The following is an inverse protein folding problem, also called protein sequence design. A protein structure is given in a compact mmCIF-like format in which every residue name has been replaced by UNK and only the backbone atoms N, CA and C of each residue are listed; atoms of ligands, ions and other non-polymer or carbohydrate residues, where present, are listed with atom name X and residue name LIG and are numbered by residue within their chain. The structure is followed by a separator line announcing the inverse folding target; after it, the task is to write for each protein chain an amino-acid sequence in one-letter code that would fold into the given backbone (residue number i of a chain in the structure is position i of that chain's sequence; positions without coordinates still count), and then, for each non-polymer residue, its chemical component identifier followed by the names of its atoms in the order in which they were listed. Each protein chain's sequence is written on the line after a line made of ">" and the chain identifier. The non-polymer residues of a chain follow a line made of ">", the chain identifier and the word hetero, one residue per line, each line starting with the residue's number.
data_IF_584052053206
#
_entry.id   IF_584052053206
#
_cell.length_a   1.000
_cell.length_b   1.000
_cell.length_c   1.000
_cell.angle_alpha   90.00
_cell.angle_beta   90.00
_cell.angle_gamma   90.00
#
_symmetry.space_group_name_H-M   'P 1'
#
loop_
_entity.id
_entity.type
_entity.pdbx_description
1 polymer ?
#
# COMPACT_ATOMS: atom_id res chain seq x y z
N UNK A 1 -4.72 37.35 -13.23
CA UNK A 1 -4.05 38.11 -14.07
C UNK A 1 -4.74 37.83 -15.18
N UNK A 2 -5.21 36.97 -15.77
CA UNK A 2 -5.86 36.76 -17.16
C UNK A 2 -6.44 37.93 -17.76
N UNK A 3 -7.45 38.38 -16.55
CA UNK A 3 -8.54 39.54 -16.44
C UNK A 3 -7.71 40.34 -16.68
N UNK A 4 -6.71 40.85 -16.05
CA UNK A 4 -6.29 41.87 -15.99
C UNK A 4 -5.83 42.34 -17.43
N UNK A 5 -4.82 41.33 -17.94
CA UNK A 5 -4.01 41.69 -18.86
C UNK A 5 -5.25 41.56 -20.42
N UNK A 6 -6.33 41.00 -20.28
CA UNK A 6 -7.37 40.99 -21.14
C UNK A 6 -7.93 42.47 -20.85
N UNK A 7 -8.59 43.08 -19.81
CA UNK A 7 -8.69 44.42 -19.21
C UNK A 7 -7.92 45.56 -20.17
N UNK A 8 -6.85 45.39 -20.17
CA UNK A 8 -5.46 46.28 -20.07
C UNK A 8 -5.56 46.40 -21.98
N UNK A 9 -5.68 45.17 -22.62
CA UNK A 9 -5.63 45.43 -24.60
C UNK A 9 -6.58 45.47 -24.64
N UNK A 10 -8.02 45.57 -24.24
CA UNK A 10 -9.20 46.20 -24.44
C UNK A 10 -9.41 47.43 -23.99
N UNK A 11 -8.87 48.06 -23.19
CA UNK A 11 -8.94 49.31 -22.70
C UNK A 11 -10.06 49.35 -22.03
N UNK A 12 -10.61 48.33 -21.19
CA UNK A 12 -11.52 48.26 -20.16
C UNK A 12 -11.08 48.88 -18.73
N UNK A 13 -11.49 50.08 -18.50
CA UNK A 13 -11.59 50.44 -17.00
C UNK A 13 -11.75 49.93 -16.36
N UNK A 14 -10.16 49.82 -15.23
CA UNK A 14 -9.74 48.72 -14.20
C UNK A 14 -10.17 49.63 -12.89
N UNK A 15 -10.62 49.40 -12.05
CA UNK A 15 -10.48 50.44 -10.61
C UNK A 15 -10.31 49.67 -9.36
N UNK A 16 -9.64 50.13 -8.70
CA UNK A 16 -8.92 49.44 -7.19
C UNK A 16 -10.54 49.37 -6.23
N UNK A 17 -10.44 47.97 -6.44
CA UNK A 17 -11.44 47.70 -5.07
C UNK A 17 -10.66 47.36 -3.60
N UNK A 18 -9.36 46.96 -3.57
CA UNK A 18 -8.56 46.64 -2.70
C UNK A 18 -7.52 47.36 -1.95
N UNK A 19 -7.40 48.09 -1.78
CA UNK A 19 -5.85 49.72 -1.27
C UNK A 19 -4.90 48.56 -0.77
N UNK A 20 -3.79 49.38 -1.22
CA UNK A 20 -2.51 48.23 -1.06
C UNK A 20 -1.40 48.33 -2.11
N UNK A 21 -1.85 48.05 -3.22
CA UNK A 21 -1.03 47.71 -4.43
C UNK A 21 -0.97 48.69 -5.53
N UNK A 22 -0.49 48.80 -7.26
CA UNK A 22 -0.23 49.56 -7.94
C UNK A 22 -1.22 48.97 -8.90
N UNK A 23 -2.66 49.07 -9.21
CA UNK A 23 -3.15 48.88 -10.18
C UNK A 23 -2.68 49.00 -11.44
N UNK A 24 -2.08 50.42 -11.87
CA UNK A 24 -1.66 50.75 -12.52
C UNK A 24 0.15 49.34 -13.36
N UNK A 25 0.28 48.94 -12.56
CA UNK A 25 1.34 47.88 -12.92
C UNK A 25 0.96 46.57 -13.02
N UNK A 26 0.08 45.87 -12.02
CA UNK A 26 -0.87 44.42 -11.80
C UNK A 26 -1.57 44.40 -11.10
N UNK A 27 -2.27 43.34 -10.90
CA UNK A 27 -3.39 43.06 -10.19
C UNK A 27 -2.91 42.65 -8.83
N UNK A 28 -3.96 43.69 -8.17
CA UNK A 28 -3.58 43.53 -6.13
C UNK A 28 -4.01 42.36 -6.25
N UNK A 29 -3.18 40.78 -5.48
CA UNK A 29 -3.91 40.01 -4.73
C UNK A 29 -3.58 39.84 -3.42
N UNK A 30 -2.90 40.93 -2.44
CA UNK A 30 -2.67 40.86 -1.37
C UNK A 30 -3.71 41.39 -0.35
N UNK A 31 -3.42 41.38 1.23
CA UNK A 31 -4.09 41.96 1.79
C UNK A 31 -4.46 43.77 1.87
N UNK A 32 -5.65 44.21 2.16
CA UNK A 32 -5.99 45.56 2.29
C UNK A 32 -7.22 45.99 2.31
N UNK A 33 -7.38 46.89 2.12
CA UNK A 33 -8.97 47.64 3.00
C UNK A 33 -9.55 48.05 1.78
N UNK A 34 -11.42 47.31 1.92
CA UNK A 34 -11.90 47.69 0.36
C UNK A 34 -11.96 49.32 0.25
N UNK A 35 -11.94 49.19 -1.07
CA UNK A 35 -12.49 50.69 -1.25
C UNK A 35 -13.42 50.72 -2.66
N UNK A 36 -14.34 51.61 -3.28
CA UNK A 36 -15.08 51.80 -4.02
C UNK A 36 -16.27 50.84 -4.48
N UNK A 37 -16.29 50.64 -3.09
CA UNK A 37 -17.49 48.92 -2.98
C UNK A 37 -18.20 49.14 -2.24
N UNK A 38 -18.88 50.13 -2.00
CA UNK A 38 -20.19 51.32 -1.00
C UNK A 38 -20.50 50.10 -0.13
N UNK A 39 -21.01 49.19 -0.27
CA UNK A 39 -21.48 47.65 0.73
C UNK A 39 -20.60 47.45 1.81
N UNK A 40 -19.30 47.53 1.51
CA UNK A 40 -18.41 47.12 2.18
C UNK A 40 -17.15 47.63 2.28
N UNK A 41 -16.91 48.94 1.95
CA UNK A 41 -16.01 49.69 2.01
C UNK A 41 -15.29 49.93 3.43
N UNK A 42 -14.05 50.33 3.88
CA UNK A 42 -13.47 50.46 4.86
C UNK A 42 -13.49 49.32 5.85
N UNK A 43 -13.79 48.12 5.29
CA UNK A 43 -13.65 46.18 6.08
C UNK A 43 -12.38 45.96 5.09
N UNK A 44 -11.61 44.98 5.83
CA UNK A 44 -10.41 44.16 5.36
C UNK A 44 -11.21 43.32 4.69
N UNK A 45 -10.41 42.37 3.97
CA UNK A 45 -11.18 41.34 2.60
C UNK A 45 -11.63 40.31 4.31
N UNK A 46 -11.40 39.70 4.66
CA UNK A 46 -12.25 38.42 5.78
C UNK A 46 -13.55 39.00 6.11
N UNK A 47 -13.51 40.62 6.38
CA UNK A 47 -14.74 41.03 6.96
C UNK A 47 -15.85 41.45 5.85
N UNK A 48 -15.42 42.05 4.65
CA UNK A 48 -15.90 42.05 3.41
C UNK A 48 -16.31 40.91 2.78
N UNK A 49 -15.75 39.87 3.10
CA UNK A 49 -16.27 38.16 2.50
C UNK A 49 -17.76 38.08 3.17
N UNK A 50 -17.51 38.05 4.58
CA UNK A 50 -18.51 37.83 5.18
C UNK A 50 -19.75 38.81 4.75
N UNK A 51 -19.60 39.94 5.23
CA UNK A 51 -20.58 41.18 4.75
C UNK A 51 -21.15 40.83 3.54
N UNK A 52 -20.43 40.99 2.63
CA UNK A 52 -21.35 40.66 1.17
C UNK A 52 -21.91 39.19 0.82
N UNK A 53 -21.53 38.33 1.93
CA UNK A 53 -22.39 37.21 1.82
C UNK A 53 -23.72 37.71 2.23
N UNK A 54 -23.55 37.86 3.46
CA UNK A 54 -24.93 38.17 4.26
C UNK A 54 -26.10 39.34 3.59
N UNK A 55 -25.54 40.17 2.70
CA UNK A 55 -25.94 41.18 2.21
C UNK A 55 -26.73 40.51 1.08
N UNK A 56 -25.93 39.72 0.30
CA UNK A 56 -26.49 39.09 -1.10
C UNK A 56 -27.27 37.98 -0.70
N UNK A 57 -27.93 37.30 0.68
CA UNK A 57 -28.64 36.81 1.35
C UNK A 57 -29.98 36.94 1.55
N UNK A 58 -29.59 38.07 2.36
CA UNK A 58 -30.80 39.34 2.60
C UNK A 58 -31.65 39.62 1.33
N UNK A 59 -30.97 40.13 0.26
CA UNK A 59 -31.53 40.53 -0.88
C UNK A 59 -31.93 39.29 -1.69
N UNK A 60 -31.83 37.85 -1.60
CA UNK A 60 -32.18 36.72 -2.14
C UNK A 60 -31.60 37.24 -3.65
N UNK A 61 -29.86 37.12 -3.70
CA UNK A 61 -29.78 37.21 -4.80
C UNK A 61 -28.71 36.25 -4.74
N UNK A 62 -28.28 35.69 -3.85
CA UNK A 62 -26.85 34.87 -3.21
C UNK A 62 -27.09 34.30 -2.18
N UNK A 63 -26.25 33.44 -2.02
CA UNK A 63 -26.28 32.36 -0.78
C UNK A 63 -24.59 31.88 -0.94
N UNK A 64 -23.95 31.84 0.63
CA UNK A 64 -22.84 31.56 1.00
C UNK A 64 -22.81 30.19 1.17
N UNK A 65 -21.61 29.49 0.48
CA UNK A 65 -21.52 28.58 0.05
C UNK A 65 -20.00 28.41 0.36
N UNK A 66 -19.83 27.15 1.22
CA UNK A 66 -18.46 26.43 1.46
C UNK A 66 -18.30 25.23 0.31
N UNK A 67 -16.94 25.63 -0.47
CA UNK A 67 -16.73 24.76 -1.68
C UNK A 67 -15.49 24.10 -1.13
N UNK A 68 -15.53 22.72 -1.04
CA UNK A 68 -14.25 21.78 -0.88
C UNK A 68 -13.48 21.69 -1.54
N UNK A 69 -11.92 21.84 -1.87
CA UNK A 69 -11.10 21.40 -3.23
C UNK A 69 -11.17 20.45 -3.56
N UNK A 70 -11.14 19.24 -2.29
CA UNK A 70 -11.37 17.83 -2.96
C UNK A 70 -12.47 17.75 -3.01
N UNK A 71 -12.11 16.79 -4.73
CA UNK A 71 -13.46 15.91 -5.51
C UNK A 71 -14.11 14.98 -4.69
N UNK A 72 -15.61 14.59 -4.77
CA UNK A 72 -16.37 13.37 -4.30
C UNK A 72 -15.77 12.10 -4.59
N UNK A 73 -15.48 11.77 -3.51
CA UNK A 73 -14.78 10.15 -3.17
C UNK A 73 -15.86 9.14 -4.24
N UNK A 74 -15.78 8.64 -5.43
CA UNK A 74 -16.86 8.03 -5.84
C UNK A 74 -16.39 6.68 -5.67
N UNK A 75 -17.33 5.99 -5.11
CA UNK A 75 -17.21 4.60 -4.39
C UNK A 75 -17.91 3.47 -4.90
N UNK A 76 -17.99 3.93 -6.52
CA UNK A 76 -18.84 2.95 -7.61
C UNK A 76 -17.52 2.93 -8.64
N UNK A 77 -17.85 1.87 -9.45
CA UNK A 77 -16.89 1.26 -10.72
C UNK A 77 -18.43 0.42 -11.68
N UNK A 78 -17.58 0.94 -13.28
CA UNK A 78 -18.73 0.45 -14.05
C UNK A 78 -17.67 -0.80 -14.31
N UNK A 79 -17.93 -2.25 -13.79
CA UNK A 79 -16.99 -3.11 -13.79
C UNK A 79 -17.90 -4.56 -13.50
N UNK A 80 -17.65 -5.63 -14.20
CA UNK A 80 -18.42 -6.68 -13.90
C UNK A 80 -17.94 -6.81 -12.41
N UNK A 81 -16.49 -7.19 -12.42
CA UNK A 81 -15.72 -7.58 -11.19
C UNK A 81 -15.93 -7.28 -9.93
N UNK A 82 -16.34 -7.12 -8.68
CA UNK A 82 -16.91 -6.35 -7.74
C UNK A 82 -17.60 -6.72 -7.10
N UNK A 83 -17.85 -6.54 -5.81
CA UNK A 83 -19.34 -6.56 -5.02
C UNK A 83 -20.17 -5.96 -5.40
N UNK A 84 -21.17 -6.69 -5.34
CA UNK A 84 -22.54 -5.75 -5.86
C UNK A 84 -23.37 -4.65 -4.74
N UNK A 85 -23.76 -3.46 -5.22
CA UNK A 85 -24.18 -3.13 -4.17
C UNK A 85 -25.45 -3.40 -4.04
N UNK A 86 -26.04 -3.41 -2.84
CA UNK A 86 -27.25 -4.14 -2.49
C UNK A 86 -28.39 -2.93 -2.38
N UNK A 87 -28.31 -2.13 -3.73
CA UNK A 87 -29.68 -1.56 -3.71
C UNK A 87 -30.58 -1.37 -4.78
N UNK A 88 -31.33 -1.18 -4.68
CA UNK A 88 -32.67 -1.04 -5.66
C UNK A 88 -33.52 0.55 -6.09
N UNK A 89 -33.41 0.72 -7.12
CA UNK A 89 -34.06 2.04 -7.47
C UNK A 89 -35.52 1.98 -8.03
N UNK A 90 -36.32 2.48 -7.34
CA UNK A 90 -37.94 2.14 -7.76
C UNK A 90 -38.35 3.46 -9.03
N UNK A 91 -39.29 3.52 -9.44
CA UNK A 91 -39.43 4.17 -10.61
C UNK A 91 -39.75 5.30 -10.63
N UNK A 92 -40.33 6.22 -9.57
CA UNK A 92 -39.99 7.54 -8.83
C UNK A 92 -38.72 8.12 -8.99
N UNK A 93 -37.73 7.25 -8.85
CA UNK A 93 -35.92 7.34 -8.25
C UNK A 93 -35.66 7.02 -7.18
N UNK A 94 -36.71 6.69 -5.89
CA UNK A 94 -36.61 6.37 -4.63
C UNK A 94 -35.03 4.94 -4.55
N UNK A 95 -34.22 5.41 -3.88
CA UNK A 95 -33.55 4.43 -3.73
C UNK A 95 -33.76 3.40 -2.17
N UNK A 96 -33.82 2.73 -1.94
CA UNK A 96 -34.02 1.39 -1.21
C UNK A 96 -32.98 0.60 -1.11
N UNK A 97 -32.54 0.28 0.25
CA UNK A 97 -31.74 -1.23 0.66
C UNK A 97 -32.31 -2.47 0.38
N UNK A 98 -31.43 -3.68 -0.23
CA UNK A 98 -32.29 -4.90 -0.49
C UNK A 98 -32.48 -4.96 1.29
N UNK A 99 -33.56 -6.11 1.34
CA UNK A 99 -33.59 -6.51 2.98
C UNK A 99 -32.48 -7.47 3.02
N UNK A 100 -32.43 -7.93 4.57
CA UNK A 100 -31.45 -8.59 5.21
C UNK A 100 -31.90 -10.16 4.54
N UNK A 101 -32.75 -10.39 4.38
CA UNK A 101 -33.59 -11.98 3.87
C UNK A 101 -32.70 -12.28 2.97
N UNK A 102 -32.64 -11.09 2.14
CA UNK A 102 -32.16 -10.89 0.50
C UNK A 102 -30.35 -11.19 0.08
N UNK A 103 -30.00 -10.96 1.44
CA UNK A 103 -28.71 -10.81 1.04
C UNK A 103 -27.94 -12.17 1.43
N UNK A 104 -26.61 -12.28 0.13
CA UNK A 104 -26.04 -11.56 -0.62
C UNK A 104 -26.42 -11.53 -1.79
N UNK A 105 -26.41 -10.26 -2.10
CA UNK A 105 -26.69 -9.83 -4.02
C UNK A 105 -25.59 -11.01 -4.50
N UNK A 106 -25.55 -11.49 -5.30
CA UNK A 106 -24.49 -12.79 -6.13
C UNK A 106 -24.53 -11.71 -7.76
N UNK A 107 -23.24 -11.90 -8.44
CA UNK A 107 -23.26 -11.06 -9.31
C UNK A 107 -23.87 -12.54 -10.38
N UNK A 108 -24.44 -12.09 -11.32
CA UNK A 108 -25.21 -12.78 -12.21
C UNK A 108 -23.98 -13.19 -13.59
N UNK A 109 -23.96 -14.64 -14.03
CA UNK A 109 -23.25 -14.94 -14.96
C UNK A 109 -23.94 -13.88 -16.64
N UNK A 110 -22.27 -14.15 -17.34
CA UNK A 110 -22.58 -13.05 -17.95
C UNK A 110 -22.16 -13.66 -19.38
N UNK A 111 -22.74 -13.70 -20.41
CA UNK A 111 -22.08 -14.11 -21.92
C UNK A 111 -20.92 -13.33 -22.05
N UNK A 112 -21.03 -12.10 -21.99
CA UNK A 112 -19.74 -10.87 -22.46
C UNK A 112 -19.94 -9.80 -21.19
N UNK A 113 -18.50 -9.92 -20.92
CA UNK A 113 -18.19 -8.59 -19.97
C UNK A 113 -17.72 -7.04 -19.92
N UNK A 114 -18.55 -6.84 -21.00
CA UNK A 114 -17.92 -5.33 -21.64
C UNK A 114 -19.04 -4.62 -21.69
N UNK A 115 -18.99 -3.13 -21.31
CA UNK A 115 -20.11 -2.56 -21.14
C UNK A 115 -20.66 -2.40 -22.59
N UNK A 116 -22.21 -1.75 -22.22
CA UNK A 116 -23.12 -1.67 -23.36
C UNK A 116 -22.87 -1.11 -24.42
N UNK A 117 -23.66 -1.02 -25.36
CA UNK A 117 -23.27 -0.02 -26.53
C UNK A 117 -23.09 1.33 -25.83
N UNK A 118 -24.42 1.57 -25.27
CA UNK A 118 -24.76 2.93 -24.98
C UNK A 118 -23.75 3.22 -23.48
N UNK A 119 -22.84 2.27 -23.23
CA UNK A 119 -21.47 3.00 -22.15
C UNK A 119 -22.13 2.72 -20.45
N UNK A 120 -23.54 2.22 -20.37
CA UNK A 120 -23.53 1.60 -19.52
C UNK A 120 -22.23 0.36 -18.60
N UNK A 121 -22.42 -0.69 -17.39
CA UNK A 121 -21.91 -1.02 -17.08
C UNK A 121 -22.02 -1.88 -17.26
N UNK A 122 -21.37 -3.69 -17.21
CA UNK A 122 -21.29 -4.55 -17.87
C UNK A 122 -22.62 -5.43 -17.02
N UNK A 123 -22.92 -5.46 -15.94
CA UNK A 123 -24.20 -5.79 -15.06
C UNK A 123 -25.59 -5.14 -15.85
N UNK A 124 -25.44 -4.25 -16.38
CA UNK A 124 -26.52 -3.58 -17.49
C UNK A 124 -27.05 -4.72 -18.20
N UNK A 125 -26.14 -5.45 -18.89
CA UNK A 125 -26.98 -6.61 -20.05
C UNK A 125 -27.60 -7.59 -19.34
N UNK A 126 -27.24 -7.86 -18.08
CA UNK A 126 -28.12 -8.71 -17.56
C UNK A 126 -29.65 -8.67 -17.07
N UNK A 127 -30.39 -8.44 -18.04
CA UNK A 127 -31.76 -7.87 -17.90
C UNK A 127 -32.74 -8.58 -16.69
N UNK A 128 -32.55 -9.90 -16.51
CA UNK A 128 -33.44 -11.02 -15.62
C UNK A 128 -32.92 -10.23 -14.38
N UNK A 129 -31.38 -10.11 -13.88
CA UNK A 129 -30.97 -9.71 -12.98
C UNK A 129 -31.07 -8.08 -12.38
N UNK A 130 -31.26 -7.37 -13.26
CA UNK A 130 -31.62 -6.19 -13.03
C UNK A 130 -33.04 -5.83 -12.63
N UNK A 131 -33.51 -6.13 -13.64
CA UNK A 131 -34.84 -6.12 -13.35
C UNK A 131 -35.54 -6.81 -12.33
N UNK A 132 -36.00 -6.36 -10.75
CA UNK A 132 -36.43 -6.39 -9.73
C UNK A 132 -37.68 -6.28 -9.05
N UNK A 133 -38.16 -6.41 -8.04
CA UNK A 133 -39.39 -6.04 -7.45
C UNK A 133 -38.72 -5.22 -6.05
N UNK A 134 -39.52 -4.46 -5.62
CA UNK A 134 -39.63 -3.66 -4.01
C UNK A 134 -40.17 -4.73 -3.08
N UNK A 135 -39.55 -6.03 -2.26
CA UNK A 135 -39.88 -7.09 -1.66
C UNK A 135 -41.14 -6.30 -0.49
N UNK A 136 -40.70 -4.86 -0.35
CA UNK A 136 -42.40 -4.47 0.98
C UNK A 136 -43.54 -3.86 0.09
N UNK A 137 -43.07 -3.66 -1.01
CA UNK A 137 -44.60 -2.85 -1.79
C UNK A 137 -44.72 -3.73 -2.90
N UNK A 138 -43.76 -4.34 -3.95
CA UNK A 138 -43.94 -5.68 -5.16
C UNK A 138 -44.10 -4.54 -6.71
N UNK A 139 -43.39 -3.32 -6.79
CA UNK A 139 -43.52 -2.33 -7.10
C UNK A 139 -42.11 -2.81 -8.15
N UNK A 140 -42.22 -2.45 -9.19
CA UNK A 140 -41.03 -2.77 -10.15
C UNK A 140 -39.79 -1.88 -9.67
N UNK A 141 -38.37 -2.53 -9.71
CA UNK A 141 -37.25 -1.42 -8.86
C UNK A 141 -36.19 -2.22 -10.69
N UNK A 142 -35.15 -1.47 -9.91
CA UNK A 142 -34.01 -1.61 -11.11
C UNK A 142 -32.84 -1.59 -9.36
N UNK A 143 -32.15 -2.92 -10.12
CA UNK A 143 -30.86 -3.22 -9.11
C UNK A 143 -29.93 -1.82 -9.84
N UNK A 144 -28.99 -1.50 -8.71
CA UNK A 144 -27.66 -0.92 -8.94
C UNK A 144 -26.96 -1.56 -10.02
N UNK A 145 -26.15 -1.38 -10.93
CA UNK A 145 -24.95 -2.18 -11.78
C UNK A 145 -24.05 -1.53 -11.66
N UNK A 146 -23.59 -0.70 -11.02
CA UNK A 146 -22.63 -0.02 -10.72
C UNK A 146 -21.71 -1.14 -9.84
N UNK A 147 -20.65 -1.56 -9.44
CA UNK A 147 -19.97 -2.52 -8.28
C UNK A 147 -18.99 -1.58 -7.73
N UNK A 148 -19.05 -2.02 -6.24
CA UNK A 148 -17.75 -1.67 -5.38
C UNK A 148 -16.81 -1.36 -5.70
N UNK A 149 -15.58 -0.92 -5.64
CA UNK A 149 -14.29 -0.84 -5.89
C UNK A 149 -13.74 -2.02 -5.16
N UNK A 150 -12.48 -2.43 -5.97
CA UNK A 150 -11.82 -3.56 -5.97
C UNK A 150 -11.74 -3.88 -4.28
N UNK A 151 -10.93 -2.21 -3.73
CA UNK A 151 -10.93 -2.34 -1.69
C UNK A 151 -11.92 -2.31 -1.16
N UNK A 152 -13.43 -2.32 -1.65
CA UNK A 152 -14.52 -2.41 -0.80
C UNK A 152 -14.42 -4.06 -0.04
N UNK A 153 -14.05 -5.06 -0.65
CA UNK A 153 -13.68 -6.49 -0.04
C UNK A 153 -12.32 -6.07 0.98
N UNK A 154 -11.15 -6.05 0.08
CA UNK A 154 -10.00 -5.93 1.54
C UNK A 154 -9.98 -4.82 2.56
N UNK A 155 -11.35 -3.40 2.74
CA UNK A 155 -10.88 -2.67 3.69
C UNK A 155 -11.13 -2.84 4.91
N UNK A 156 -11.67 -4.40 4.91
CA UNK A 156 -12.34 -4.15 6.28
C UNK A 156 -11.85 -6.37 6.64
N UNK A 157 -11.27 -6.93 5.80
CA UNK A 157 -10.21 -8.32 6.28
C UNK A 157 -10.23 -8.32 7.47
N UNK A 158 -9.30 -7.40 8.27
CA UNK A 158 -8.92 -7.67 9.52
C UNK A 158 -9.94 -7.72 10.51
N UNK A 159 -10.73 -6.86 10.53
CA UNK A 159 -11.76 -7.07 11.40
C UNK A 159 -12.49 -8.62 11.33
N UNK A 160 -12.68 -8.93 10.25
CA UNK A 160 -13.63 -10.03 10.04
C UNK A 160 -12.43 -11.33 10.26
N UNK A 161 -10.72 -11.03 10.79
CA UNK A 161 -10.12 -12.12 11.15
C UNK A 161 -10.30 -12.21 12.56
N UNK A 162 -10.85 -10.99 13.40
CA UNK A 162 -11.21 -11.15 14.92
C UNK A 162 -12.01 -12.05 15.03
N UNK A 163 -13.05 -12.63 14.19
CA UNK A 163 -14.09 -13.67 14.73
C UNK A 163 -14.31 -14.56 13.35
N UNK A 164 -12.94 -14.42 12.54
CA UNK A 164 -13.79 -15.68 11.41
C UNK A 164 -14.91 -16.61 10.83
N UNK A 165 -15.29 -17.40 11.95
CA UNK A 165 -15.70 -18.42 12.47
C UNK A 165 -17.46 -17.79 12.53
N UNK A 166 -17.53 -16.88 12.91
CA UNK A 166 -18.52 -16.28 13.49
C UNK A 166 -19.64 -15.96 12.14
N UNK A 167 -20.75 -17.29 12.57
CA UNK A 167 -22.01 -17.39 11.28
C UNK A 167 -23.12 -16.36 11.34
N UNK A 168 -22.96 -15.70 12.40
CA UNK A 168 -24.41 -15.06 12.95
C UNK A 168 -24.19 -13.64 12.89
N UNK A 169 -23.10 -12.64 12.90
CA UNK A 169 -22.53 -11.62 13.13
C UNK A 169 -20.85 -11.49 12.14
N UNK A 170 -20.82 -10.19 11.46
CA UNK A 170 -19.46 -10.10 10.87
C UNK A 170 -18.67 -10.02 12.26
N UNK A 171 -18.66 -9.55 13.01
CA UNK A 171 -17.57 -10.25 14.33
C UNK A 171 -18.61 -9.89 15.62
N UNK A 172 -18.05 -10.57 16.57
CA UNK A 172 -18.52 -10.37 18.10
C UNK A 172 -18.02 -9.29 18.45
N UNK A 173 -19.12 -8.27 19.53
CA UNK A 173 -18.18 -7.15 20.24
C UNK A 173 -16.50 -7.40 21.15
N UNK A 174 -16.74 -8.79 21.98
CA UNK A 174 -15.89 -9.25 22.73
C UNK A 174 -14.64 -9.24 21.76
N UNK A 175 -14.28 -10.34 20.21
CA UNK A 175 -13.77 -10.74 19.78
C UNK A 175 -13.05 -9.57 18.88
N UNK A 176 -13.34 -8.05 18.80
CA UNK A 176 -13.36 -7.16 18.05
C UNK A 176 -12.43 -6.23 18.74
N UNK A 177 -13.03 -5.81 20.45
CA UNK A 177 -12.29 -5.08 21.58
C UNK A 177 -11.08 -5.89 22.14
N UNK A 178 -10.98 -7.43 22.06
CA UNK A 178 -9.56 -7.61 22.35
C UNK A 178 -8.74 -7.60 21.31
N UNK A 179 -8.74 -7.72 19.89
CA UNK A 179 -7.96 -7.84 19.09
C UNK A 179 -7.55 -6.50 18.14
N UNK A 180 -8.61 -5.71 18.48
CA UNK A 180 -8.14 -4.23 17.98
C UNK A 180 -7.88 -3.24 18.97
N UNK A 181 -7.52 -2.03 18.24
CA UNK A 181 -6.90 -2.04 16.98
C UNK A 181 -5.74 -2.83 16.46
N UNK A 182 -5.29 -3.17 15.48
CA UNK A 182 -4.42 -3.93 15.09
C UNK A 182 -2.80 -3.29 15.53
N UNK A 183 -1.77 -4.28 16.08
CA UNK A 183 -0.99 -3.26 16.45
C UNK A 183 0.17 -3.13 15.43
N UNK A 184 0.44 -3.59 14.34
CA UNK A 184 1.15 -3.85 13.53
C UNK A 184 0.44 -4.19 12.59
N UNK A 185 1.00 -2.69 11.50
CA UNK A 185 0.24 -2.99 9.84
C UNK A 185 1.55 -2.78 9.37
N UNK A 186 1.94 -4.01 8.08
CA UNK A 186 3.13 -4.02 7.12
C UNK A 186 2.37 -4.16 6.11
N UNK A 187 3.10 -3.22 5.05
CA UNK A 187 2.50 -3.08 3.79
C UNK A 187 2.76 -2.25 2.82
N UNK A 188 3.28 -2.02 1.55
CA UNK A 188 3.66 -0.78 0.46
C UNK A 188 3.22 0.14 0.72
N UNK A 189 4.63 1.42 0.45
CA UNK A 189 3.81 3.04 0.52
C UNK A 189 2.65 3.31 -0.67
N UNK A 190 2.83 2.09 -1.60
CA UNK A 190 1.36 2.29 -2.61
C UNK A 190 0.13 2.45 -2.39
N UNK A 191 0.13 1.60 -1.17
CA UNK A 191 -1.50 1.28 -0.29
C UNK A 191 -1.41 2.58 0.34
N UNK A 192 -0.94 4.11 0.63
CA UNK A 192 -1.68 4.89 1.13
C UNK A 192 -2.65 5.42 0.31
N UNK A 193 -2.91 5.61 -0.92
CA UNK A 193 -4.30 6.11 -1.48
C UNK A 193 -4.61 5.21 -2.08
N UNK A 194 -4.47 3.73 -1.77
CA UNK A 194 -5.23 3.05 -2.39
C UNK A 194 -5.90 1.86 -1.34
N UNK A 195 -5.66 0.90 -0.32
CA UNK A 195 -5.89 0.25 0.23
C UNK A 195 -6.00 0.75 2.07
N UNK A 196 -5.07 1.61 2.35
CA UNK A 196 -4.98 2.38 3.46
C UNK A 196 -6.02 3.13 3.29
N UNK A 197 -6.37 3.98 2.65
CA UNK A 197 -7.14 5.17 2.73
C UNK A 197 -8.97 4.45 3.00
N UNK A 198 -9.34 3.43 1.51
CA UNK A 198 -10.63 2.48 1.82
C UNK A 198 -10.49 2.27 3.37
N UNK A 199 -9.59 1.42 4.12
CA UNK A 199 -9.76 0.47 5.20
C UNK A 199 -10.04 1.71 6.28
N UNK A 200 -9.61 3.18 6.17
CA UNK A 200 -9.61 3.80 7.33
C UNK A 200 -10.67 5.12 7.62
N UNK A 201 -11.11 4.89 6.25
CA UNK A 201 -12.68 5.74 5.96
C UNK A 201 -13.66 4.31 6.50
N UNK A 202 -13.04 3.41 5.88
CA UNK A 202 -14.44 2.37 6.21
C UNK A 202 -14.36 2.10 7.94
N UNK A 203 -13.43 2.19 8.30
CA UNK A 203 -13.71 1.82 9.78
C UNK A 203 -13.88 2.92 10.22
N UNK A 204 -13.57 4.27 10.26
CA UNK A 204 -14.44 5.55 10.58
C UNK A 204 -15.92 5.46 10.67
N UNK A 205 -16.32 4.82 9.48
CA UNK A 205 -18.00 5.11 9.62
C UNK A 205 -18.50 3.43 10.40
N UNK A 206 -17.50 2.59 10.39
CA UNK A 206 -17.99 1.08 11.30
C UNK A 206 -18.38 2.06 12.64
N UNK A 207 -17.46 2.82 13.23
CA UNK A 207 -16.69 3.79 14.66
C UNK A 207 -17.85 4.64 14.67
N UNK A 208 -18.32 5.24 13.83
CA UNK A 208 -19.66 6.04 13.52
C UNK A 208 -20.89 5.21 13.91
N UNK A 209 -20.72 4.29 13.42
CA UNK A 209 -22.05 3.41 12.97
C UNK A 209 -22.50 2.84 14.61
N UNK A 210 -21.04 2.44 15.29
CA UNK A 210 -21.05 1.80 16.41
C UNK A 210 -20.34 0.42 16.95
N UNK A 211 -20.18 0.32 15.41
CA UNK A 211 -19.62 -1.50 15.33
C UNK A 211 -18.44 -1.57 15.99
N UNK A 212 -17.29 -1.07 15.39
CA UNK A 212 -16.33 -0.99 16.55
C UNK A 212 -15.83 -0.37 17.39
N UNK A 213 -14.46 -0.68 18.22
CA UNK A 213 -14.35 0.65 19.36
C UNK A 213 -13.70 1.31 19.32
N UNK A 214 -12.62 1.35 18.18
CA UNK A 214 -11.71 2.26 17.92
C UNK A 214 -11.50 3.83 16.75
N UNK A 215 -11.19 4.47 17.16
CA UNK A 215 -11.33 5.01 15.71
C UNK A 215 -10.09 4.95 14.61
N UNK A 216 -9.37 4.34 14.95
CA UNK A 216 -8.30 4.09 13.93
C UNK A 216 -8.09 2.84 13.74
N UNK A 217 -7.91 2.23 12.62
CA UNK A 217 -7.82 0.82 12.67
C UNK A 217 -6.28 0.10 13.30
N UNK A 218 -5.13 0.66 12.89
CA UNK A 218 -3.79 0.36 12.85
C UNK A 218 -3.03 1.21 13.82
N UNK A 219 -2.88 0.93 14.89
CA UNK A 219 -1.43 1.65 15.64
C UNK A 219 -0.44 2.12 15.54
N UNK A 220 0.05 0.92 14.48
CA UNK A 220 1.30 1.63 13.90
C UNK A 220 1.53 0.73 12.91
N UNK A 221 1.28 1.96 11.37
CA UNK A 221 1.75 1.61 9.92
C UNK A 221 3.41 1.20 9.85
N UNK A 222 3.97 0.07 8.92
CA UNK A 222 4.95 0.04 8.82
C UNK A 222 5.09 -0.19 7.25
N UNK A 223 6.13 0.28 6.37
CA UNK A 223 5.88 0.67 4.78
C UNK A 223 7.24 0.24 4.27
N UNK A 224 7.32 -1.09 3.98
CA UNK A 224 8.37 -1.57 3.39
C UNK A 224 9.06 -1.07 2.33
N UNK A 225 10.32 -0.72 2.34
CA UNK A 225 10.80 -0.20 0.43
C UNK A 225 10.77 -1.60 -0.41
N UNK A 226 10.68 -0.93 -1.65
CA UNK A 226 10.74 -2.16 -3.09
C UNK A 226 11.84 -2.81 -3.10
N UNK A 227 12.22 -3.58 -2.97
CA UNK A 227 12.87 -4.56 -4.52
C UNK A 227 12.92 -4.37 -5.63
N UNK A 228 13.80 -3.65 -6.22
CA UNK A 228 14.23 -2.87 -7.16
C UNK A 228 15.32 -4.17 -8.14
N UNK A 229 15.11 -3.67 -9.74
CA UNK A 229 16.26 -4.48 -10.07
C UNK A 229 16.86 -3.58 -10.79
N UNK A 230 18.14 -3.93 -11.89
CA UNK A 230 18.83 -3.05 -12.96
C UNK A 230 18.00 -3.78 -14.17
N UNK A 231 17.82 -2.51 -14.88
CA UNK A 231 17.67 -2.33 -16.53
C UNK A 231 18.51 -2.09 -17.35
N UNK A 232 18.46 -2.56 -18.42
CA UNK A 232 19.27 -2.38 -19.53
C UNK A 232 18.81 -1.64 -20.51
N UNK A 233 19.14 -1.02 -21.10
CA UNK A 233 18.33 0.29 -22.41
C UNK A 233 19.37 0.51 -23.09
N UNK A 234 19.35 1.10 -24.51
CA UNK A 234 19.92 1.22 -25.49
C UNK A 234 19.66 2.83 -26.04
N UNK A 235 20.80 3.12 -26.73
CA UNK A 235 20.10 5.10 -26.55
C UNK A 235 19.06 4.94 -28.02
N UNK A 236 18.19 4.09 -28.50
CA UNK A 236 17.69 4.31 -28.94
C UNK A 236 16.16 3.86 -28.22
N UNK A 237 16.05 3.60 -26.85
CA UNK A 237 14.98 3.23 -25.84
C UNK A 237 14.84 1.91 -25.56
N UNK A 238 15.18 0.80 -26.45
CA UNK A 238 14.85 -0.72 -26.26
C UNK A 238 15.60 -1.01 -25.10
N UNK A 239 15.24 -2.02 -24.49
CA UNK A 239 15.43 -3.08 -23.21
C UNK A 239 15.99 -4.15 -23.55
N UNK A 240 16.58 -4.65 -23.06
CA UNK A 240 17.00 -5.98 -23.20
C UNK A 240 17.02 -6.66 -21.58
N UNK A 241 17.03 -7.92 -21.94
CA UNK A 241 17.37 -8.84 -20.52
C UNK A 241 18.53 -9.12 -19.72
N UNK A 242 18.68 -9.24 -18.74
CA UNK A 242 20.06 -9.64 -18.21
C UNK A 242 20.86 -10.14 -18.85
N UNK A 243 20.59 -11.73 -19.43
CA UNK A 243 20.85 -12.44 -20.23
C UNK A 243 21.40 -12.47 -21.97
N UNK A 244 20.83 -11.34 -22.13
CA UNK A 244 21.65 -10.55 -23.52
C UNK A 244 22.60 -9.38 -23.55
N UNK A 245 22.96 -9.14 -22.67
CA UNK A 245 23.93 -8.40 -22.30
C UNK A 245 25.21 -8.55 -21.83
N UNK A 246 26.35 -8.04 -21.29
CA UNK A 246 27.77 -8.81 -21.38
C UNK A 246 28.13 -6.82 -21.21
N UNK A 247 29.12 -6.99 -19.73
CA UNK A 247 30.00 -6.31 -19.04
C UNK A 247 31.28 -6.65 -19.79
N UNK A 248 31.84 -5.52 -20.53
CA UNK A 248 32.97 -5.06 -20.80
C UNK A 248 34.02 -4.08 -20.18
N UNK A 249 34.98 -3.94 -19.28
CA UNK A 249 35.85 -3.35 -18.70
C UNK A 249 34.53 -2.11 -17.39
N UNK A 250 34.46 -1.45 -17.99
CA UNK A 250 33.40 -0.51 -17.00
C UNK A 250 32.10 -0.58 -17.96
N UNK A 251 31.83 -0.88 -19.21
CA UNK A 251 30.27 -0.57 -19.76
C UNK A 251 29.99 -1.87 -20.13
N UNK A 252 28.34 -1.66 -20.11
CA UNK A 252 27.60 -3.13 -20.63
C UNK A 252 27.09 -2.65 -21.98
N UNK A 253 27.14 -4.01 -22.92
CA UNK A 253 26.82 -3.80 -24.02
C UNK A 253 26.06 -5.05 -24.27
N UNK A 254 25.25 -4.72 -25.87
CA UNK A 254 24.52 -5.98 -26.12
C UNK A 254 25.41 -7.21 -26.48
N UNK A 255 25.17 -8.46 -26.00
CA UNK A 255 26.06 -9.51 -26.20
C UNK A 255 26.23 -9.38 -27.76
N UNK A 256 27.78 -9.82 -27.62
CA UNK A 256 27.90 -10.32 -29.77
C UNK A 256 28.04 -8.80 -30.55
N UNK A 257 27.47 -7.93 -29.80
CA UNK A 257 27.78 -6.39 -30.74
C UNK A 257 28.82 -5.39 -29.95
N UNK A 258 28.35 -4.22 -30.33
CA UNK A 258 29.16 -3.07 -30.40
C UNK A 258 28.22 -1.94 -29.60
N UNK A 259 26.69 -2.35 -29.36
CA UNK A 259 25.71 -1.65 -28.98
C UNK A 259 25.57 -1.57 -27.57
N UNK A 260 26.03 -0.49 -26.90
CA UNK A 260 26.39 -0.01 -25.56
C UNK A 260 25.10 0.08 -24.94
N UNK A 261 25.01 -0.13 -23.68
CA UNK A 261 23.66 -0.11 -22.59
C UNK A 261 23.91 0.65 -21.55
N UNK A 262 22.69 1.56 -21.00
CA UNK A 262 22.49 2.32 -19.79
C UNK A 262 22.29 1.28 -18.81
N UNK A 263 22.52 1.05 -17.48
CA UNK A 263 22.00 0.69 -16.66
C UNK A 263 21.55 1.13 -15.75
N UNK A 264 20.34 1.02 -14.97
CA UNK A 264 19.37 2.07 -13.82
C UNK A 264 18.63 0.82 -13.36
N UNK A 265 18.95 1.53 -11.99
CA UNK A 265 17.70 0.44 -10.67
C UNK A 265 16.66 1.17 -10.97
N UNK A 266 15.60 0.57 -11.19
CA UNK A 266 14.03 0.49 -11.71
C UNK A 266 13.53 -0.49 -10.93
N UNK A 267 11.83 -0.32 -10.69
CA UNK A 267 11.00 -0.79 -10.27
C UNK A 267 10.80 -2.25 -11.30
N UNK A 268 10.65 -3.51 -10.89
CA UNK A 268 10.69 -4.80 -11.75
C UNK A 268 9.51 -4.63 -12.43
N UNK A 269 9.28 -4.94 -14.03
CA UNK A 269 8.46 -4.41 -15.24
C UNK A 269 8.33 -5.52 -16.21
N UNK A 270 7.10 -6.30 -16.70
CA UNK A 270 8.07 -6.68 -17.93
C UNK A 270 7.95 -6.07 -18.80
N UNK A 271 7.91 -4.79 -19.21
CA UNK A 271 8.55 -4.10 -20.05
C UNK A 271 9.84 -3.52 -20.17
N UNK A 272 10.04 -3.76 -19.18
CA UNK A 272 11.56 -3.64 -18.71
C UNK A 272 12.84 -4.63 -18.74
N UNK A 273 11.85 -5.95 -18.92
CA UNK A 273 12.73 -6.72 -19.02
C UNK A 273 13.87 -7.33 -17.60
N UNK A 274 13.26 -6.33 -16.71
CA UNK A 274 13.94 -6.90 -15.21
C UNK A 274 13.32 -7.34 -14.11
N UNK A 275 12.15 -8.38 -14.36
CA UNK A 275 11.12 -8.89 -13.09
C UNK A 275 12.20 -10.42 -12.86
N UNK A 276 12.35 -10.59 -11.47
CA UNK A 276 13.05 -11.40 -11.09
C UNK A 276 11.91 -12.45 -10.73
N UNK A 277 11.72 -13.57 -11.09
CA UNK A 277 10.66 -14.91 -11.02
C UNK A 277 10.94 -15.77 -9.49
N UNK A 278 10.12 -15.22 -8.58
CA UNK A 278 10.61 -16.28 -7.54
C UNK A 278 10.60 -17.30 -7.32
N UNK A 279 9.86 -18.52 -8.59
CA UNK A 279 9.50 -19.97 -8.25
C UNK A 279 11.29 -20.08 -8.76
N UNK A 280 12.08 -19.32 -9.80
CA UNK A 280 13.10 -19.99 -10.57
C UNK A 280 14.02 -19.46 -9.27
N UNK A 281 14.50 -18.49 -8.31
CA UNK A 281 15.24 -18.31 -7.49
C UNK A 281 15.33 -19.18 -6.10
N UNK A 282 13.63 -19.90 -5.88
CA UNK A 282 13.30 -20.85 -4.97
C UNK A 282 13.69 -22.02 -5.19
N UNK A 283 13.33 -22.24 -6.49
CA UNK A 283 13.72 -23.94 -7.38
C UNK A 283 15.58 -23.57 -7.14
N UNK A 284 16.55 -23.20 -7.85
CA UNK A 284 18.03 -23.01 -7.13
C UNK A 284 18.58 -22.79 -6.52
N UNK A 285 18.13 -21.90 -4.96
CA UNK A 285 18.46 -21.37 -4.14
C UNK A 285 18.10 -22.15 -2.69
N UNK A 286 16.54 -22.40 -2.75
CA UNK A 286 15.03 -23.08 -1.68
C UNK A 286 15.03 -21.51 -1.51
N UNK A 287 13.38 -22.12 -0.72
CA UNK A 287 12.42 -20.73 -0.17
C UNK A 287 13.29 -19.73 1.40
N UNK A 288 14.21 -21.03 1.96
CA UNK A 288 14.87 -20.25 3.32
C UNK A 288 15.67 -19.37 2.32
N UNK A 289 16.71 -19.85 1.76
CA UNK A 289 17.66 -18.63 0.98
C UNK A 289 16.78 -17.16 0.36
N UNK A 290 15.48 -17.57 -0.45
CA UNK A 290 15.21 -15.91 -0.89
C UNK A 290 14.40 -15.41 0.38
N UNK A 291 13.86 -16.29 1.57
CA UNK A 291 13.51 -15.35 2.70
C UNK A 291 14.74 -14.48 2.94
N UNK A 292 15.57 -15.13 3.71
CA UNK A 292 16.42 -15.04 4.19
C UNK A 292 17.36 -13.31 3.80
N UNK A 293 17.34 -14.02 2.44
CA UNK A 293 17.44 -12.58 1.34
C UNK A 293 17.22 -11.81 1.30
N UNK A 294 15.77 -11.55 1.24
CA UNK A 294 14.75 -10.53 0.97
C UNK A 294 15.03 -9.37 2.26
N UNK A 295 15.05 -10.64 3.28
CA UNK A 295 15.59 -9.79 4.70
C UNK A 295 16.83 -9.07 4.80
N UNK A 296 17.86 -9.24 4.21
CA UNK A 296 19.43 -9.09 4.38
C UNK A 296 20.00 -8.02 3.69
N UNK A 297 18.93 -7.73 2.76
CA UNK A 297 19.83 -6.82 1.11
C UNK A 297 20.28 -5.25 1.97
N UNK A 298 19.13 -5.26 3.18
CA UNK A 298 19.64 -4.21 3.84
C UNK A 298 18.16 -3.70 4.87
N UNK A 299 17.95 -2.04 5.11
CA UNK A 299 16.68 -1.60 6.29
C UNK A 299 15.61 -2.04 5.60
N UNK A 300 14.72 -2.70 6.04
CA UNK A 300 13.51 -2.86 5.69
C UNK A 300 12.42 -1.81 5.14
N UNK A 301 12.83 -0.52 5.46
CA UNK A 301 12.48 0.67 4.74
C UNK A 301 12.64 0.96 3.92
N UNK A 302 13.61 0.77 3.24
CA UNK A 302 14.58 1.39 2.30
C UNK A 302 14.39 0.84 1.08
N UNK A 303 14.28 1.04 -0.51
CA UNK A 303 14.79 0.48 -1.28
C UNK A 303 15.85 -0.20 -1.60
N UNK A 304 16.32 -1.27 -2.38
CA UNK A 304 17.20 -1.90 -2.73
C UNK A 304 17.23 -2.76 -4.21
N UNK A 305 18.01 -3.02 -4.38
CA UNK A 305 18.23 -3.54 -6.17
C UNK A 305 18.79 -5.25 -5.63
N UNK A 306 17.72 -6.23 -5.98
CA UNK A 306 18.12 -7.78 -6.25
C UNK A 306 19.08 -7.23 -6.99
N UNK A 307 20.16 -8.86 -6.45
CA UNK A 307 21.51 -8.94 -6.69
C UNK A 307 22.04 -10.41 -6.34
N UNK A 308 22.40 -11.18 -8.11
CA UNK A 308 22.50 -12.53 -7.74
C UNK A 308 23.69 -13.17 -6.69
N UNK A 309 24.64 -12.20 -6.42
CA UNK A 309 25.62 -12.31 -5.68
C UNK A 309 25.12 -12.31 -4.26
N UNK A 310 24.27 -11.67 -3.91
CA UNK A 310 23.85 -11.46 -2.59
C UNK A 310 22.91 -12.79 -1.99
N UNK A 311 22.23 -13.47 -3.10
CA UNK A 311 21.15 -14.54 -2.26
C UNK A 311 22.36 -15.34 -2.34
N UNK A 312 23.54 -15.90 -3.08
CA UNK A 312 24.73 -16.73 -3.18
C UNK A 312 25.18 -16.55 -1.41
N UNK A 313 25.49 -15.62 -1.47
CA UNK A 313 26.21 -15.15 0.03
C UNK A 313 25.17 -15.87 1.16
N UNK A 314 23.98 -15.84 1.42
CA UNK A 314 23.10 -15.91 2.37
C UNK A 314 22.58 -17.37 2.11
N UNK A 315 22.69 -18.16 0.86
CA UNK A 315 22.58 -19.74 0.29
C UNK A 315 23.88 -20.35 1.63
N UNK A 316 25.13 -20.06 1.01
CA UNK A 316 26.27 -20.00 1.57
C UNK A 316 26.25 -19.76 3.39
N UNK A 317 26.01 -19.10 3.59
CA UNK A 317 25.36 -19.09 5.01
C UNK A 317 24.76 -20.45 5.65
N UNK A 318 23.40 -20.71 5.21
CA UNK A 318 22.54 -21.65 5.46
C UNK A 318 23.20 -22.85 5.78
N UNK A 319 24.03 -22.93 4.57
CA UNK A 319 24.95 -24.40 3.99
C UNK A 319 26.31 -24.49 5.42
N UNK A 320 26.44 -23.58 6.08
CA UNK A 320 27.51 -23.37 7.16
C UNK A 320 26.93 -23.44 8.50
N UNK A 321 25.64 -23.45 8.37
CA UNK A 321 24.48 -23.35 9.88
C UNK A 321 24.67 -24.86 9.47
N UNK A 322 24.01 -25.44 8.55
CA UNK A 322 23.14 -26.67 8.43
C UNK A 322 24.93 -28.16 8.42
N UNK A 323 26.46 -27.31 8.26
CA UNK A 323 27.49 -27.76 8.70
C UNK A 323 28.32 -27.69 9.92
N UNK A 324 27.57 -27.08 10.64
CA UNK A 324 27.85 -27.45 12.15
C UNK A 324 27.01 -28.17 13.01
N UNK A 325 25.72 -28.41 12.54
CA UNK A 325 25.07 -29.46 12.88
C UNK A 325 25.17 -30.81 12.31
N UNK A 326 25.50 -31.12 11.13
CA UNK A 326 25.22 -32.20 10.55
C UNK A 326 26.80 -32.28 9.29
N UNK A 327 27.21 -33.45 9.50
CA UNK A 327 28.42 -34.26 8.45
C UNK A 327 27.85 -34.97 7.45
N UNK A 328 29.15 -34.64 6.63
CA UNK A 328 28.95 -35.24 5.14
C UNK A 328 28.19 -36.54 5.45
N UNK A 329 28.00 -37.63 5.77
CA UNK A 329 27.73 -38.55 6.30
C UNK A 329 26.55 -38.93 6.76
N UNK A 330 25.65 -37.63 6.88
CA UNK A 330 24.33 -37.33 7.99
C UNK A 330 24.06 -37.60 9.13
N UNK A 331 25.57 -37.78 9.97
CA UNK A 331 25.51 -37.82 11.35
C UNK A 331 25.76 -36.48 12.07
N UNK A 332 25.19 -36.69 13.44
CA UNK A 332 25.57 -35.16 13.72
C UNK A 332 26.60 -34.94 14.17
N UNK A 333 26.93 -33.85 14.20
CA UNK A 333 28.65 -33.29 14.02
C UNK A 333 29.56 -33.37 15.42
N UNK A 334 30.61 -34.54 15.44
CA UNK A 334 30.83 -34.48 16.94
C UNK A 334 31.56 -33.26 17.56
N UNK A 335 31.79 -31.94 17.02
CA UNK A 335 31.80 -31.05 17.73
C UNK A 335 30.79 -31.00 18.97
N UNK A 336 29.52 -31.19 18.66
CA UNK A 336 28.39 -31.04 19.48
C UNK A 336 28.67 -32.11 20.75
N UNK A 337 28.42 -31.45 22.03
CA UNK A 337 28.82 -31.96 23.21
C UNK A 337 27.33 -31.59 24.26
N UNK A 338 27.34 -32.34 25.23
CA UNK A 338 26.77 -32.15 26.23
C UNK A 338 27.04 -31.03 27.03
N UNK A 339 28.11 -31.49 27.75
CA UNK A 339 29.02 -30.23 28.62
C UNK A 339 30.04 -30.34 28.39
N UNK A 340 30.91 -29.27 28.38
CA UNK A 340 32.35 -29.21 28.07
C UNK A 340 32.54 -28.43 27.08
N UNK A 341 31.48 -27.87 26.05
CA UNK A 341 31.73 -26.78 25.21
C UNK A 341 33.51 -25.35 25.22
N UNK A 342 33.36 -25.39 24.21
CA UNK A 342 34.24 -23.84 24.22
C UNK A 342 33.55 -23.00 25.01
N UNK A 343 34.38 -22.26 26.74
CA UNK A 343 33.86 -21.50 27.40
C UNK A 343 33.54 -20.11 26.51
N UNK A 344 34.45 -19.77 25.06
CA UNK A 344 34.49 -18.30 24.82
C UNK A 344 32.84 -18.18 23.91
N UNK A 345 32.12 -19.37 23.77
CA UNK A 345 31.30 -19.13 22.75
C UNK A 345 30.18 -18.85 23.79
N UNK A 346 30.03 -18.87 25.07
CA UNK A 346 29.07 -18.50 26.19
C UNK A 346 28.73 -16.56 25.83
N UNK A 347 29.73 -16.27 25.96
CA UNK A 347 29.68 -14.92 25.65
C UNK A 347 29.01 -14.65 24.28
N UNK A 348 29.47 -15.21 23.45
CA UNK A 348 29.08 -14.85 22.23
C UNK A 348 27.64 -14.99 21.61
N UNK A 349 27.41 -16.35 22.36
CA UNK A 349 25.74 -16.99 22.32
C UNK A 349 25.03 -15.60 22.91
N UNK A 350 24.75 -15.34 23.79
CA UNK A 350 24.26 -14.23 24.50
C UNK A 350 24.42 -13.27 24.39
N UNK A 351 25.42 -12.44 23.65
CA UNK A 351 25.64 -10.99 22.89
C UNK A 351 24.44 -11.09 21.87
N UNK A 352 24.60 -12.64 20.88
CA UNK A 352 23.55 -13.09 19.85
C UNK A 352 22.02 -13.08 19.93
N UNK A 353 21.46 -14.01 21.25
CA UNK A 353 20.56 -14.09 21.85
C UNK A 353 20.06 -11.87 21.70
N UNK A 354 21.01 -11.76 22.35
CA UNK A 354 20.30 -9.96 22.75
C UNK A 354 20.19 -9.06 21.77
N UNK A 355 21.21 -9.63 20.57
CA UNK A 355 21.26 -8.55 19.79
C UNK A 355 20.10 -8.73 18.78
N UNK A 356 19.61 -10.07 17.90
CA UNK A 356 18.84 -10.79 17.46
C UNK A 356 17.54 -10.33 17.99
N UNK A 357 17.56 -10.71 19.23
CA UNK A 357 15.80 -10.23 19.87
C UNK A 357 15.48 -8.71 19.71
N UNK A 358 16.36 -8.33 19.96
CA UNK A 358 16.03 -6.49 19.41
C UNK A 358 16.49 -6.40 18.41
N UNK A 359 16.52 -7.00 17.42
CA UNK A 359 16.74 -6.32 15.94
C UNK A 359 15.04 -6.59 15.60
N UNK A 360 14.60 -8.21 15.81
CA UNK A 360 13.22 -8.74 15.54
C UNK A 360 12.73 -7.74 16.10
N UNK A 361 11.97 -7.09 17.40
CA UNK A 361 11.01 -6.45 17.78
C UNK A 361 11.10 -5.24 16.84
N UNK A 362 12.60 -4.66 16.52
CA UNK A 362 12.54 -3.26 15.95
C UNK A 362 12.17 -3.22 14.83
N UNK A 363 12.05 -4.33 13.46
CA UNK A 363 12.04 -4.89 12.39
C UNK A 363 13.68 -4.65 11.77
N UNK A 364 14.76 -4.72 12.35
CA UNK A 364 16.34 -4.36 11.91
C UNK A 364 16.85 -6.21 11.26
N UNK A 365 15.93 -6.67 10.17
CA UNK A 365 16.04 -8.03 10.59
C UNK A 365 17.62 -8.01 9.74
N UNK A 366 18.33 -7.14 8.76
CA UNK A 366 19.31 -7.49 7.97
C UNK A 366 20.41 -7.46 9.37
N UNK A 367 20.85 -6.31 10.38
CA UNK A 367 21.46 -6.52 11.62
C UNK A 367 21.18 -7.92 12.18
N UNK A 368 20.03 -8.36 12.46
CA UNK A 368 19.92 -9.60 12.76
C UNK A 368 20.14 -10.54 12.28
N UNK A 369 20.04 -11.08 11.20
CA UNK A 369 21.07 -11.75 9.85
C UNK A 369 22.87 -11.71 10.06
N UNK A 370 23.03 -10.71 10.31
CA UNK A 370 24.81 -10.27 10.45
C UNK A 370 24.84 -10.63 11.58
N UNK A 371 24.65 -10.82 13.30
CA UNK A 371 24.88 -11.17 14.27
C UNK A 371 24.68 -12.32 14.00
N UNK A 372 23.70 -13.36 13.50
CA UNK A 372 23.44 -14.88 13.66
C UNK A 372 24.50 -15.23 12.62
N UNK A 373 24.98 -14.35 11.18
CA UNK A 373 26.66 -15.04 10.71
C UNK A 373 27.59 -15.24 11.65
N UNK A 374 28.03 -13.69 12.67
CA UNK A 374 28.75 -14.01 13.40
C UNK A 374 29.05 -14.90 14.30
N UNK A 375 28.01 -15.39 15.14
CA UNK A 375 28.10 -16.70 15.60
C UNK A 375 28.60 -17.42 15.13
N UNK A 376 28.03 -18.04 14.00
CA UNK A 376 28.15 -18.95 12.66
C UNK A 376 29.91 -18.80 12.53
N UNK A 377 30.47 -17.76 12.32
CA UNK A 377 32.00 -17.71 12.33
C UNK A 377 32.98 -18.06 13.37
N UNK A 378 32.11 -17.41 14.76
CA UNK A 378 32.62 -18.04 15.82
C UNK A 378 32.61 -19.43 16.26
N UNK A 379 31.80 -20.11 15.54
CA UNK A 379 31.11 -21.79 16.25
C UNK A 379 31.86 -22.44 15.55
N UNK A 380 32.36 -22.14 14.25
CA UNK A 380 32.87 -22.56 12.90
C UNK A 380 34.22 -22.75 13.53
N UNK A 381 34.49 -22.22 14.53
CA UNK A 381 36.42 -22.09 14.93
C UNK A 381 36.20 -22.69 16.40
N UNK A 382 35.53 -23.10 16.75
CA UNK A 382 35.06 -23.81 18.28
C UNK A 382 35.70 -24.84 18.45
N UNK A 383 36.13 -25.76 19.02
CA UNK A 383 36.55 -26.82 19.51
C UNK A 383 35.65 -27.71 19.91
N UNK A 384 34.74 -27.26 20.68
CA UNK A 384 33.50 -28.36 20.82
C UNK A 384 32.35 -27.11 21.43
N UNK A 385 31.02 -27.56 21.01
CA UNK A 385 29.50 -27.06 21.32
C UNK A 385 28.93 -27.16 22.07
N UNK A 386 27.92 -26.74 22.79
CA UNK A 386 27.25 -27.36 23.73
C UNK A 386 25.91 -27.42 23.07
N UNK A 387 25.00 -28.46 22.73
CA UNK A 387 24.06 -29.19 22.25
C UNK A 387 23.00 -27.80 22.46
N UNK A 388 22.45 -27.18 23.85
CA UNK A 388 21.73 -26.01 24.41
C UNK A 388 22.07 -24.71 23.62
N UNK A 389 23.06 -24.68 23.48
CA UNK A 389 23.47 -23.62 22.51
C UNK A 389 23.12 -23.61 21.02
N UNK A 390 23.56 -24.47 20.67
CA UNK A 390 23.13 -24.87 19.01
C UNK A 390 21.24 -24.71 19.29
N UNK A 391 20.31 -25.29 20.43
CA UNK A 391 19.30 -25.28 20.26
C UNK A 391 18.60 -23.96 20.28
N UNK A 392 19.15 -22.89 21.24
CA UNK A 392 18.96 -22.01 21.77
C UNK A 392 19.46 -20.71 19.82
N UNK A 393 20.18 -21.31 19.06
CA UNK A 393 20.63 -20.42 17.78
C UNK A 393 19.61 -20.88 16.64
N UNK A 394 19.04 -22.48 16.60
CA UNK A 394 18.38 -22.73 16.17
C UNK A 394 16.96 -21.76 15.76
N UNK A 395 16.55 -21.59 17.47
CA UNK A 395 15.24 -21.05 18.02
C UNK A 395 15.27 -19.40 17.25
N UNK A 396 16.63 -19.02 17.48
CA UNK A 396 16.93 -17.62 16.48
C UNK A 396 16.69 -17.55 15.03
N UNK A 397 17.04 -18.58 14.62
CA UNK A 397 16.75 -18.69 13.07
C UNK A 397 15.73 -18.83 12.45
N UNK A 398 15.05 -19.49 13.48
CA UNK A 398 13.82 -20.65 12.42
C UNK A 398 12.61 -19.64 12.15
N UNK A 399 12.30 -17.79 12.87
CA UNK A 399 11.63 -17.25 11.93
C UNK A 399 12.20 -16.56 10.75
N UNK A 400 13.72 -16.53 10.29
CA UNK A 400 13.78 -16.29 9.02
C UNK A 400 14.20 -17.76 8.08
N UNK A 401 14.64 -18.52 8.81
CA UNK A 401 14.72 -19.94 7.84
C UNK A 401 14.21 -21.46 8.28
N UNK A 402 12.49 -21.50 8.41
CA UNK A 402 11.73 -22.44 9.19
C UNK A 402 12.16 -23.33 8.13
#
# INVERSE_FOLDING_TARGET
>A
ESTDEFATKFNLPIIEVISGGDIAKEAWTGDGVLVNSPVIDGLNVPAAKKKICAWLEEKGIGKGTINYRLRDWLFSRQRYWGEPFPLITLEDGTVKAVPMTDLPVTLPELDEYKPTEDGQPPLARANKWVHTSDPETGKPALRETNTMPQWAGSCWYFLRFCDARNAQEAWSKEAESYWMPVDLYIGGAEHAVLHLLYARFWHKVLFDAGYVSTREPFKKLFNQGMILAYSYQDDNGKYYYPHQVEKREDQWFVKGTDTAVRTQVEKMSKSRYNVVNPDEVVDKYGADSMRLYEMFMGPLDRDKPWTDEGIQGVHRFLKRVWALYVNEDGTLSPKIVEQGGDESMVKVLHQTIKAVTHDVENLLFNTAISRMMEFVNAAMKASALEKVWLEDFVLLLAPFAP
#
